data_IF_249458713817
#
_entry.id   IF_249458713817
#
_cell.length_a   1.000
_cell.length_b   1.000
_cell.length_c   1.000
_cell.angle_alpha   90.00
_cell.angle_beta   90.00
_cell.angle_gamma   90.00
#
_symmetry.space_group_name_H-M   'P 1'
#
loop_
_entity.id
_entity.type
_entity.pdbx_description
1 polymer ?
#
# COMPACT_ATOMS: atom_id res chain seq x y z
N UNK A 1 -4.41 -39.79 44.74
CA UNK A 1 -4.36 -38.47 45.98
C UNK A 1 -2.90 -39.39 46.37
N UNK A 2 -1.55 -39.54 46.08
CA UNK A 2 -0.73 -39.72 46.81
C UNK A 2 0.33 -39.38 46.88
N UNK A 3 0.94 -37.93 48.02
CA UNK A 3 1.97 -37.38 48.02
C UNK A 3 3.48 -38.22 48.09
N UNK A 4 4.07 -38.31 47.45
CA UNK A 4 5.83 -39.19 47.75
C UNK A 4 6.54 -37.80 48.72
N UNK A 5 6.94 -37.98 49.44
CA UNK A 5 7.62 -37.39 50.42
C UNK A 5 8.94 -37.05 49.80
N UNK A 6 9.04 -36.05 50.78
CA UNK A 6 10.48 -35.15 50.50
C UNK A 6 11.54 -35.68 51.31
N UNK A 7 12.48 -36.14 51.25
CA UNK A 7 13.75 -36.91 51.96
C UNK A 7 14.77 -36.19 51.84
N UNK A 8 14.65 -35.32 52.62
CA UNK A 8 15.90 -34.57 52.83
C UNK A 8 17.23 -34.87 53.38
N UNK A 9 17.98 -35.59 51.92
CA UNK A 9 19.45 -36.26 52.46
C UNK A 9 20.66 -35.24 52.45
N UNK A 10 21.43 -34.93 52.93
CA UNK A 10 22.45 -34.20 52.60
C UNK A 10 23.34 -34.43 51.80
N UNK A 11 23.56 -34.15 50.13
CA UNK A 11 24.78 -33.82 49.65
C UNK A 11 23.94 -33.54 47.90
N UNK A 12 24.14 -31.94 47.77
CA UNK A 12 23.81 -32.23 46.08
C UNK A 12 25.01 -32.68 45.04
N UNK A 13 24.34 -34.20 44.60
CA UNK A 13 25.56 -34.53 43.56
C UNK A 13 25.64 -33.41 42.32
N UNK A 14 27.08 -33.03 42.66
CA UNK A 14 27.77 -32.12 41.72
C UNK A 14 27.11 -32.46 40.25
N UNK A 15 26.47 -31.67 39.51
CA UNK A 15 26.17 -32.08 38.00
C UNK A 15 27.46 -31.82 37.46
N UNK A 16 27.87 -32.78 36.87
CA UNK A 16 29.07 -32.71 36.08
C UNK A 16 29.45 -31.76 35.11
N UNK A 17 28.65 -31.04 34.77
CA UNK A 17 28.68 -29.23 33.76
C UNK A 17 28.05 -28.47 34.69
N UNK A 18 29.14 -27.96 35.02
CA UNK A 18 28.94 -26.64 36.04
C UNK A 18 28.33 -25.29 34.96
N UNK A 19 28.64 -25.03 33.44
CA UNK A 19 27.92 -24.26 33.24
C UNK A 19 27.15 -23.73 32.61
N UNK A 20 26.29 -25.21 32.58
CA UNK A 20 24.68 -25.32 32.25
C UNK A 20 23.44 -24.63 33.16
N UNK A 21 23.73 -23.60 33.69
CA UNK A 21 23.47 -22.40 35.07
C UNK A 21 21.66 -23.05 34.29
N UNK A 22 21.37 -23.43 34.88
CA UNK A 22 19.71 -24.23 35.38
C UNK A 22 18.51 -22.95 35.16
N UNK A 23 18.01 -22.99 33.91
CA UNK A 23 16.37 -22.25 33.61
C UNK A 23 16.92 -21.24 33.00
N UNK A 24 17.43 -20.87 31.53
CA UNK A 24 16.74 -20.07 30.29
C UNK A 24 15.41 -20.66 30.09
N UNK A 25 14.50 -20.15 30.52
CA UNK A 25 12.97 -20.92 29.96
C UNK A 25 12.57 -20.85 28.79
N UNK A 26 13.67 -20.40 27.63
CA UNK A 26 13.37 -20.27 26.19
C UNK A 26 12.47 -21.36 25.86
N UNK A 27 12.44 -22.60 26.00
CA UNK A 27 11.84 -23.63 26.05
C UNK A 27 10.33 -24.14 25.84
N UNK A 28 9.57 -23.38 27.05
CA UNK A 28 8.15 -23.62 27.24
C UNK A 28 6.88 -23.13 26.71
N UNK A 29 6.88 -22.23 25.58
CA UNK A 29 5.84 -21.81 24.94
C UNK A 29 5.85 -21.99 23.70
N UNK A 30 4.99 -22.96 23.55
CA UNK A 30 4.54 -23.58 22.48
C UNK A 30 3.92 -25.25 21.87
N UNK A 31 2.98 -25.21 21.54
CA UNK A 31 2.37 -26.61 21.25
C UNK A 31 3.75 -27.84 21.08
N UNK A 32 4.42 -27.58 20.48
CA UNK A 32 5.75 -28.17 20.27
C UNK A 32 6.95 -28.72 21.07
N UNK A 33 6.85 -28.09 22.57
CA UNK A 33 7.18 -28.13 23.72
C UNK A 33 7.28 -29.28 24.61
N UNK A 34 5.62 -29.53 24.32
CA UNK A 34 5.61 -30.81 25.39
C UNK A 34 6.33 -32.44 24.92
N UNK A 35 6.25 -32.22 23.64
CA UNK A 35 6.79 -33.43 22.92
C UNK A 35 8.16 -33.66 23.47
N UNK A 36 9.35 -32.23 23.66
CA UNK A 36 10.54 -32.62 23.75
C UNK A 36 11.15 -32.69 25.09
N UNK A 37 10.17 -32.31 25.93
CA UNK A 37 10.43 -32.38 27.37
C UNK A 37 10.20 -33.80 27.96
N UNK A 38 9.57 -34.74 26.47
CA UNK A 38 9.28 -35.96 27.41
C UNK A 38 10.04 -37.00 26.32
N UNK A 39 11.58 -36.14 26.13
CA UNK A 39 12.68 -37.05 25.84
C UNK A 39 12.38 -37.68 24.18
N UNK A 40 11.37 -37.34 23.60
CA UNK A 40 11.00 -38.26 22.05
C UNK A 40 11.62 -37.00 21.03
N UNK A 41 13.12 -37.54 21.02
CA UNK A 41 13.47 -36.80 19.51
C UNK A 41 12.47 -37.13 18.86
N UNK A 42 12.12 -36.67 17.88
CA UNK A 42 10.76 -36.75 16.75
C UNK A 42 11.42 -38.21 15.76
N UNK A 43 10.53 -39.42 15.80
CA UNK A 43 11.21 -40.57 15.40
C UNK A 43 11.50 -40.46 14.34
N UNK A 44 11.68 -39.39 13.14
CA UNK A 44 12.06 -39.52 11.91
C UNK A 44 13.81 -38.60 12.37
N UNK A 45 14.03 -37.53 13.12
CA UNK A 45 15.32 -37.20 13.60
C UNK A 45 15.96 -38.41 14.60
N UNK A 46 15.57 -39.02 14.93
CA UNK A 46 15.93 -40.74 16.01
C UNK A 46 16.39 -41.40 14.79
N UNK A 47 15.50 -41.68 14.16
CA UNK A 47 15.86 -42.96 12.84
C UNK A 47 17.03 -42.16 11.74
N UNK A 48 17.41 -40.71 11.61
CA UNK A 48 18.31 -40.20 10.85
C UNK A 48 19.41 -40.35 11.36
N UNK A 49 19.47 -39.56 12.62
CA UNK A 49 20.81 -40.05 13.65
C UNK A 49 21.56 -41.19 13.58
N UNK A 50 20.54 -42.61 13.74
CA UNK A 50 20.94 -43.98 13.62
C UNK A 50 21.40 -44.53 12.40
N UNK A 51 20.39 -44.36 10.98
CA UNK A 51 20.58 -44.66 9.85
C UNK A 51 21.66 -43.97 9.19
N UNK A 52 22.34 -42.48 9.27
CA UNK A 52 22.93 -41.50 8.40
C UNK A 52 24.45 -41.80 9.13
N UNK A 53 24.92 -41.19 8.12
CA UNK A 53 26.59 -41.57 8.68
C UNK A 53 27.13 -39.75 8.87
N UNK A 54 28.14 -39.37 9.83
CA UNK A 54 28.47 -38.53 10.52
C UNK A 54 28.44 -37.32 9.31
N UNK A 55 29.09 -37.74 8.51
CA UNK A 55 29.16 -36.72 7.19
C UNK A 55 28.26 -36.77 6.52
N UNK A 56 27.43 -37.76 6.09
CA UNK A 56 25.87 -37.16 5.47
C UNK A 56 24.79 -36.17 6.58
N UNK A 57 25.14 -36.03 7.24
CA UNK A 57 24.69 -35.22 8.84
C UNK A 57 25.42 -33.38 8.70
N UNK A 58 26.68 -33.78 8.35
CA UNK A 58 27.55 -32.40 8.33
C UNK A 58 26.92 -31.77 7.33
N UNK A 59 26.95 -32.76 5.99
CA UNK A 59 26.36 -32.16 4.42
C UNK A 59 25.26 -31.62 4.18
N UNK A 60 23.91 -31.90 5.40
CA UNK A 60 22.75 -31.35 5.56
C UNK A 60 22.96 -30.35 6.79
N UNK A 61 23.73 -30.37 7.35
CA UNK A 61 23.35 -29.32 8.52
C UNK A 61 24.38 -27.47 7.34
N UNK A 62 25.32 -28.26 6.79
CA UNK A 62 25.79 -26.88 5.68
C UNK A 62 24.66 -26.13 4.84
N UNK A 63 23.68 -27.21 4.51
CA UNK A 63 22.78 -26.92 3.58
C UNK A 63 21.90 -26.51 3.99
N UNK A 64 21.37 -26.78 5.35
CA UNK A 64 20.34 -25.83 6.31
C UNK A 64 20.98 -23.97 6.18
N UNK A 65 22.07 -24.14 6.62
CA UNK A 65 22.81 -23.12 6.94
C UNK A 65 22.85 -21.99 5.95
N UNK A 66 22.88 -23.13 4.33
CA UNK A 66 23.25 -22.02 3.25
C UNK A 66 21.71 -21.49 2.85
N UNK A 67 20.75 -22.69 3.39
CA UNK A 67 18.77 -21.87 2.82
C UNK A 67 18.33 -20.95 3.96
N UNK A 68 19.15 -20.80 5.09
CA UNK A 68 18.70 -19.74 6.23
C UNK A 68 19.39 -18.22 5.93
N UNK A 69 20.84 -18.76 5.37
CA UNK A 69 21.38 -17.18 4.77
C UNK A 69 21.11 -16.88 3.62
N UNK A 70 20.23 -17.49 2.44
CA UNK A 70 19.42 -17.43 1.21
C UNK A 70 17.75 -17.03 2.01
N UNK A 71 17.34 -17.34 2.79
CA UNK A 71 15.88 -16.83 3.29
C UNK A 71 16.28 -15.19 3.91
N UNK A 72 17.25 -15.43 5.01
CA UNK A 72 17.76 -14.08 5.49
C UNK A 72 17.61 -12.96 4.84
N UNK A 73 18.49 -12.93 3.38
CA UNK A 73 18.46 -12.45 1.77
C UNK A 73 17.78 -11.72 1.45
N UNK A 74 16.75 -12.69 1.19
CA UNK A 74 15.18 -12.26 0.85
C UNK A 74 14.17 -11.56 1.38
N UNK A 75 14.28 -11.77 2.74
CA UNK A 75 13.62 -10.64 3.93
C UNK A 75 14.64 -10.05 3.66
N UNK A 76 15.35 -8.96 3.54
CA UNK A 76 16.21 -8.07 3.72
C UNK A 76 15.99 -7.37 2.25
N UNK A 77 16.21 -7.81 1.04
CA UNK A 77 15.48 -7.35 -0.34
C UNK A 77 13.82 -6.96 -0.21
N UNK A 78 12.98 -8.10 0.53
CA UNK A 78 11.63 -7.55 1.03
C UNK A 78 11.37 -6.20 1.41
N UNK A 79 12.15 -6.46 2.72
CA UNK A 79 11.88 -5.19 3.24
C UNK A 79 12.41 -4.08 3.11
N UNK A 80 13.41 -4.08 1.61
CA UNK A 80 14.23 -3.01 0.90
C UNK A 80 13.04 -2.37 0.07
N UNK A 81 12.26 -3.51 -0.45
CA UNK A 81 11.57 -3.22 -1.84
C UNK A 81 9.95 -2.67 -1.26
N UNK A 82 9.81 -3.12 0.40
CA UNK A 82 8.35 -2.28 0.96
C UNK A 82 8.75 -0.92 1.27
N UNK A 83 9.80 -0.73 1.27
CA UNK A 83 10.67 0.93 2.01
C UNK A 83 10.03 1.75 0.49
N UNK A 84 10.94 1.14 -0.63
CA UNK A 84 10.35 2.05 -1.82
C UNK A 84 9.01 1.28 -2.55
N UNK A 85 8.27 1.13 -2.43
CA UNK A 85 6.77 0.84 -3.05
C UNK A 85 5.91 2.01 -1.95
N UNK A 86 6.43 2.17 -0.55
CA UNK A 86 6.35 3.21 0.20
C UNK A 86 6.57 4.48 0.20
N UNK A 87 7.98 4.75 -0.68
CA UNK A 87 8.60 6.20 -0.55
C UNK A 87 7.87 6.77 -2.09
N UNK A 88 7.89 5.46 -3.15
CA UNK A 88 6.90 5.52 -4.47
C UNK A 88 5.68 6.21 -4.57
N UNK A 89 4.83 5.36 -2.85
CA UNK A 89 3.59 5.71 -3.21
C UNK A 89 3.14 7.52 -2.55
N UNK A 90 3.73 7.87 -1.45
CA UNK A 90 3.90 8.70 -0.97
C UNK A 90 4.58 10.14 -2.34
N UNK A 91 5.01 9.95 -2.54
CA UNK A 91 5.28 10.95 -4.15
C UNK A 91 4.34 10.81 -5.06
N UNK A 92 3.91 9.82 -5.60
CA UNK A 92 2.45 9.32 -6.18
C UNK A 92 1.65 10.65 -5.91
N UNK A 93 1.52 10.15 -4.70
CA UNK A 93 0.23 11.44 -4.13
C UNK A 93 0.83 12.96 -4.08
N UNK A 94 1.79 13.30 -3.54
CA UNK A 94 2.15 14.47 -3.51
C UNK A 94 2.54 15.14 -5.03
N UNK A 95 2.29 14.27 -5.91
CA UNK A 95 2.85 14.89 -7.48
C UNK A 95 0.89 14.88 -8.06
N UNK A 96 0.22 14.14 -7.51
CA UNK A 96 -1.02 13.84 -8.06
C UNK A 96 -1.44 15.30 -7.23
N UNK A 97 -1.41 15.47 -5.98
CA UNK A 97 -2.03 16.54 -5.19
C UNK A 97 -1.68 18.17 -5.86
N UNK A 98 -0.49 17.99 -6.40
CA UNK A 98 0.62 19.17 -6.93
C UNK A 98 -0.63 19.36 -8.17
N UNK A 99 -0.56 17.95 -9.18
CA UNK A 99 -1.36 18.37 -10.60
C UNK A 99 -2.59 18.67 -10.44
N UNK A 100 -3.74 18.36 -9.46
CA UNK A 100 -4.26 18.70 -9.20
C UNK A 100 -4.85 20.20 -9.03
N UNK A 101 -3.72 20.18 -7.96
CA UNK A 101 -3.48 21.86 -7.43
C UNK A 101 -3.48 22.72 -8.74
N UNK A 102 -2.63 22.34 -9.49
CA UNK A 102 -2.55 23.23 -11.25
C UNK A 102 -3.37 23.22 -12.20
N UNK A 103 -4.12 22.20 -12.24
CA UNK A 103 -5.39 22.29 -13.04
C UNK A 103 -6.33 22.15 -12.41
N UNK A 104 -6.47 22.71 -11.14
CA UNK A 104 -8.17 23.97 -11.34
C UNK A 104 -7.51 25.11 -10.68
N UNK A 105 -6.61 25.77 -10.58
CA UNK A 105 -5.68 27.14 -11.04
C UNK A 105 -5.29 27.32 -12.91
N UNK A 106 -5.78 26.67 -13.23
CA UNK A 106 -5.60 26.57 -15.02
C UNK A 106 -6.79 27.61 -16.10
N UNK A 107 -6.80 28.01 -16.26
CA UNK A 107 -7.20 28.81 -16.68
C UNK A 107 -8.63 28.59 -17.62
N UNK A 108 -8.48 26.85 -18.52
CA UNK A 108 -9.32 25.90 -18.84
C UNK A 108 -10.17 25.74 -17.84
N UNK A 109 -9.56 25.26 -16.55
CA UNK A 109 -10.81 24.65 -15.18
C UNK A 109 -11.92 26.13 -14.94
N UNK A 110 -11.77 27.46 -15.14
CA UNK A 110 -12.27 28.54 -14.49
C UNK A 110 -13.17 28.83 -15.90
N UNK A 111 -12.83 28.68 -17.21
CA UNK A 111 -13.68 28.94 -18.15
C UNK A 111 -14.99 27.71 -18.21
N UNK A 112 -14.41 26.35 -18.62
CA UNK A 112 -16.01 25.06 -17.82
C UNK A 112 -16.25 25.59 -16.68
N UNK A 113 -15.65 25.87 -15.31
CA UNK A 113 -16.73 26.76 -14.85
C UNK A 113 -17.76 27.42 -14.57
N UNK A 114 -17.18 28.60 -15.63
CA UNK A 114 -18.11 29.76 -15.93
C UNK A 114 -19.38 29.35 -17.02
N UNK A 115 -18.96 28.76 -17.89
CA UNK A 115 -19.85 28.09 -19.02
C UNK A 115 -20.91 27.03 -18.50
N UNK A 116 -20.56 26.15 -17.26
CA UNK A 116 -21.62 25.23 -16.71
C UNK A 116 -22.32 26.70 -15.64
N UNK A 117 -22.04 27.43 -14.83
CA UNK A 117 -22.57 28.38 -14.32
C UNK A 117 -23.61 29.06 -15.20
N UNK A 118 -22.96 29.29 -16.58
CA UNK A 118 -23.95 30.21 -17.36
C UNK A 118 -25.41 29.22 -18.24
N UNK A 119 -24.83 27.91 -17.74
CA UNK A 119 -25.97 27.25 -18.55
C UNK A 119 -27.01 26.64 -17.24
N UNK A 120 -26.58 26.63 -16.04
CA UNK A 120 -27.21 26.36 -14.84
C UNK A 120 -28.09 27.44 -14.29
N UNK A 121 -27.90 28.89 -14.85
CA UNK A 121 -28.35 29.79 -14.41
C UNK A 121 -29.32 29.83 -15.15
N UNK A 122 -28.99 30.25 -16.82
CA UNK A 122 -30.15 30.18 -17.79
C UNK A 122 -31.20 28.92 -17.69
N UNK A 123 -30.95 27.86 -17.49
CA UNK A 123 -31.60 26.96 -17.11
C UNK A 123 -32.83 26.99 -15.59
N UNK A 124 -32.63 27.46 -14.90
CA UNK A 124 -32.74 28.14 -13.51
C UNK A 124 -34.01 29.27 -14.06
N UNK A 125 -33.52 30.17 -15.05
CA UNK A 125 -34.42 31.44 -15.53
C UNK A 125 -35.66 31.45 -16.15
N UNK A 126 -35.02 30.20 -16.96
CA UNK A 126 -36.07 29.68 -17.86
C UNK A 126 -37.86 28.97 -17.19
N UNK A 127 -37.35 27.64 -16.27
CA UNK A 127 -38.14 27.36 -15.58
C UNK A 127 -38.61 28.49 -14.40
N UNK A 128 -37.94 29.76 -13.78
CA UNK A 128 -38.36 30.65 -13.17
C UNK A 128 -39.72 31.33 -13.75
N UNK A 129 -39.33 31.57 -14.92
CA UNK A 129 -39.96 32.25 -16.10
C UNK A 129 -41.32 31.60 -16.21
N UNK A 130 -40.98 30.35 -16.77
CA UNK A 130 -42.52 29.89 -17.14
C UNK A 130 -43.31 29.57 -15.83
N UNK A 131 -42.95 29.45 -14.77
CA UNK A 131 -43.79 29.16 -13.81
C UNK A 131 -44.23 30.18 -13.08
N UNK A 132 -43.41 31.53 -13.50
CA UNK A 132 -44.30 33.03 -13.09
C UNK A 132 -45.46 32.75 -14.09
N UNK A 133 -44.79 32.83 -15.42
CA UNK A 133 -46.09 32.99 -16.51
C UNK A 133 -47.84 31.80 -15.96
N UNK A 134 -47.50 30.67 -15.86
CA UNK A 134 -48.45 30.06 -15.30
C UNK A 134 -48.72 30.31 -14.18
N UNK A 135 -48.82 31.54 -13.48
CA UNK A 135 -49.57 31.94 -12.14
C UNK A 135 -50.14 33.57 -13.24
N UNK A 136 -49.55 34.09 -13.73
CA UNK A 136 -49.83 35.59 -13.93
C UNK A 136 -49.59 36.01 -15.55
N UNK A 137 -50.22 35.38 -16.34
CA UNK A 137 -49.94 35.36 -18.52
C UNK A 137 -50.40 36.80 -18.80
N UNK A 138 -50.79 38.00 -17.51
CA UNK A 138 -50.59 39.13 -17.86
C UNK A 138 -49.01 40.03 -17.71
N UNK A 139 -48.18 39.11 -16.96
CA UNK A 139 -46.66 40.27 -17.27
C UNK A 139 -45.73 40.02 -18.55
N UNK A 140 -45.40 41.36 -18.92
CA UNK A 140 -44.56 41.46 -20.32
C UNK A 140 -43.25 41.60 -19.64
N UNK A 141 -42.40 40.86 -20.00
CA UNK A 141 -40.91 40.97 -19.73
C UNK A 141 -40.48 40.77 -20.75
N UNK A 142 -39.71 41.90 -20.62
CA UNK A 142 -38.68 42.92 -21.56
C UNK A 142 -37.73 41.46 -21.88
N UNK A 143 -37.39 41.33 -23.19
CA UNK A 143 -37.10 40.49 -23.74
C UNK A 143 -36.10 39.55 -22.68
N UNK A 144 -36.48 38.22 -22.77
CA UNK A 144 -35.54 37.44 -22.01
C UNK A 144 -33.66 37.49 -22.20
N UNK A 145 -32.95 38.07 -21.76
CA UNK A 145 -31.36 38.08 -21.48
C UNK A 145 -30.62 37.14 -22.26
N UNK A 146 -30.66 36.13 -22.46
CA UNK A 146 -30.57 34.71 -23.31
C UNK A 146 -30.98 34.38 -24.73
N UNK A 147 -31.79 34.50 -25.11
CA UNK A 147 -32.17 35.24 -26.49
C UNK A 147 -30.57 35.48 -27.01
N UNK A 148 -30.08 36.08 -26.90
CA UNK A 148 -29.13 36.41 -27.54
C UNK A 148 -27.93 35.67 -27.62
N UNK A 149 -27.51 34.56 -26.95
CA UNK A 149 -26.78 34.00 -26.60
C UNK A 149 -26.44 33.26 -27.42
N UNK A 150 -26.29 33.20 -29.06
CA UNK A 150 -26.10 32.37 -30.37
C UNK A 150 -24.50 32.92 -30.88
N UNK A 151 -23.77 33.03 -29.49
CA UNK A 151 -22.55 33.94 -29.66
C UNK A 151 -21.77 32.37 -30.29
N UNK A 152 -22.01 31.09 -30.29
CA UNK A 152 -21.95 29.60 -30.44
C UNK A 152 -21.55 29.84 -32.03
N UNK A 153 -22.42 30.60 -32.71
CA UNK A 153 -22.97 30.38 -34.15
C UNK A 153 -21.84 31.26 -34.80
N UNK A 154 -20.67 32.12 -34.02
CA UNK A 154 -19.89 33.00 -34.87
C UNK A 154 -18.90 32.59 -34.01
N UNK A 155 -18.58 31.77 -33.22
CA UNK A 155 -17.13 31.02 -32.65
C UNK A 155 -16.56 30.48 -34.30
N UNK A 156 -15.98 30.88 -34.93
CA UNK A 156 -15.11 29.97 -35.96
C UNK A 156 -14.40 29.23 -35.42
N UNK A 157 -14.74 27.96 -34.87
CA UNK A 157 -13.96 27.09 -34.67
C UNK A 157 -12.56 26.44 -35.57
N UNK A 158 -11.76 26.99 -35.35
CA UNK A 158 -10.38 26.37 -36.20
C UNK A 158 -10.14 24.97 -36.14
N UNK A 159 -11.04 24.17 -37.16
CA UNK A 159 -10.87 22.59 -37.13
C UNK A 159 -9.62 21.63 -37.43
N UNK A 160 -8.52 22.49 -37.14
CA UNK A 160 -6.82 22.32 -37.93
C UNK A 160 -6.42 23.18 -36.36
N UNK A 161 -6.30 23.49 -34.90
CA UNK A 161 -5.83 22.77 -34.03
C UNK A 161 -5.40 21.50 -33.43
N UNK A 162 -4.08 20.95 -34.36
CA UNK A 162 -3.74 19.96 -33.49
C UNK A 162 -3.21 20.14 -31.71
N UNK A 163 -4.05 19.02 -31.68
CA UNK A 163 -3.56 18.60 -29.82
C UNK A 163 -2.30 18.45 -30.15
N UNK A 164 -1.04 19.04 -29.99
CA UNK A 164 0.13 19.59 -30.10
C UNK A 164 0.88 18.30 -29.03
N UNK A 165 1.25 17.66 -28.32
CA UNK A 165 1.36 16.48 -27.42
C UNK A 165 2.70 15.92 -27.43
N UNK A 166 3.22 16.88 -27.90
CA UNK A 166 4.74 17.32 -29.19
C UNK A 166 5.87 17.69 -27.32
N UNK A 167 6.28 16.64 -26.47
CA UNK A 167 7.22 16.99 -25.69
C UNK A 167 7.86 17.80 -26.26
N UNK A 168 8.95 19.49 -25.42
CA UNK A 168 9.76 20.23 -26.21
C UNK A 168 11.08 19.25 -26.52
N UNK A 169 11.34 19.31 -27.04
CA UNK A 169 12.93 18.61 -27.55
C UNK A 169 14.07 20.12 -27.27
N UNK A 170 14.32 19.56 -26.25
CA UNK A 170 15.90 20.77 -26.11
C UNK A 170 16.96 20.32 -27.35
N UNK A 171 16.71 21.62 -27.71
CA UNK A 171 17.68 21.85 -28.89
C UNK A 171 19.36 22.08 -28.19
N UNK A 172 19.76 21.57 -28.64
CA UNK A 172 21.06 21.58 -27.97
C UNK A 172 21.91 21.97 -28.90
N UNK A 173 22.98 23.27 -27.78
CA UNK A 173 23.74 23.94 -28.46
C UNK A 173 24.65 23.45 -28.66
N UNK A 174 25.71 23.41 -29.71
CA UNK A 174 26.54 23.22 -29.68
C UNK A 174 27.64 23.67 -31.19
N UNK A 175 28.73 24.05 -31.26
CA UNK A 175 29.66 24.54 -30.66
C UNK A 175 29.57 25.89 -30.85
#
# INVERSE_FOLDING_TARGET
MTRLKYVKGEDPLVPRWPTISGSSWFWTEGPLSGEYLQGALHPTLAKQVYECSSEELMNRADNLNGARNDQARLEGDVLSLTEAVAFLKAKLKAEGQKAIAAYKESRGFEFDLEKMGRVSYEFGYRVALERLRGKHSDIMIELDPFVECLEDVNVEMDLDQPFNDGTPSKKQLTP
#
